data_IF_865373707786
#
_entry.id   IF_865373707786
#
_cell.length_a   1.000
_cell.length_b   1.000
_cell.length_c   1.000
_cell.angle_alpha   90.00
_cell.angle_beta   90.00
_cell.angle_gamma   90.00
#
_symmetry.space_group_name_H-M   'P 1'
#
loop_
_entity.id
_entity.type
_entity.pdbx_description
1 polymer ?
#
# COMPACT_ATOMS: atom_id res chain seq x y z
N UNK A 1 33.23 -30.25 40.15
CA UNK A 1 33.23 -28.90 39.59
C UNK A 1 32.50 -29.13 38.23
N UNK A 2 31.39 -28.52 37.27
CA UNK A 2 31.37 -28.29 36.04
C UNK A 2 29.94 -28.86 35.98
N UNK A 3 28.83 -28.92 36.55
CA UNK A 3 27.39 -29.29 36.20
C UNK A 3 26.63 -27.73 36.44
N UNK A 4 26.67 -26.58 35.41
CA UNK A 4 26.31 -25.29 35.52
C UNK A 4 26.31 -24.49 34.25
N UNK A 5 25.70 -24.79 33.04
CA UNK A 5 25.58 -24.70 31.70
C UNK A 5 24.34 -24.91 30.74
N UNK A 6 23.59 -25.46 30.89
CA UNK A 6 22.59 -26.29 29.97
C UNK A 6 20.99 -25.21 30.09
N UNK A 7 20.89 -24.49 30.79
CA UNK A 7 19.72 -24.28 31.64
C UNK A 7 19.18 -22.62 30.70
N UNK A 8 20.06 -21.44 30.15
CA UNK A 8 19.42 -20.44 29.61
C UNK A 8 18.94 -20.38 27.76
N UNK A 9 19.86 -21.53 27.31
CA UNK A 9 19.07 -21.56 25.74
C UNK A 9 17.85 -21.68 25.44
N UNK A 10 16.69 -22.71 26.20
CA UNK A 10 15.37 -23.06 26.08
C UNK A 10 13.90 -22.01 26.47
N UNK A 11 14.54 -20.71 27.19
CA UNK A 11 13.54 -20.01 28.18
C UNK A 11 13.33 -19.07 26.83
N UNK A 12 14.44 -18.35 25.38
CA UNK A 12 14.58 -17.27 25.04
C UNK A 12 13.91 -17.23 23.61
N UNK A 13 12.98 -18.32 23.47
CA UNK A 13 12.52 -18.97 21.50
C UNK A 13 11.60 -18.85 21.46
N UNK A 14 10.45 -18.43 21.94
CA UNK A 14 9.06 -18.73 22.31
C UNK A 14 8.26 -17.28 22.08
N UNK A 15 9.10 -16.28 22.45
CA UNK A 15 8.03 -14.80 22.06
C UNK A 15 8.69 -13.98 21.34
N UNK A 16 9.81 -13.87 21.37
CA UNK A 16 10.78 -12.91 20.27
C UNK A 16 10.56 -12.51 19.02
N UNK A 17 10.32 -13.53 18.34
CA UNK A 17 9.60 -13.63 16.76
C UNK A 17 8.34 -13.06 16.77
N UNK A 18 7.34 -13.18 17.67
CA UNK A 18 5.91 -12.52 17.76
C UNK A 18 5.93 -10.76 18.13
N UNK A 19 6.91 -10.55 18.80
CA UNK A 19 7.43 -9.38 19.39
C UNK A 19 7.53 -8.29 18.78
N UNK A 20 9.09 -9.43 17.51
CA UNK A 20 9.40 -8.27 16.62
C UNK A 20 8.12 -7.87 15.20
N UNK A 21 7.28 -9.53 14.70
CA UNK A 21 6.27 -9.27 14.20
C UNK A 21 5.31 -8.14 14.46
N UNK A 22 4.52 -8.33 15.89
CA UNK A 22 4.00 -7.19 15.95
C UNK A 22 4.21 -5.77 15.93
N UNK A 23 5.71 -5.67 17.03
CA UNK A 23 6.13 -4.22 16.58
C UNK A 23 6.35 -3.59 15.04
N UNK A 24 7.03 -4.60 14.14
CA UNK A 24 6.48 -3.87 12.65
C UNK A 24 5.50 -4.03 12.08
N UNK A 25 4.57 -4.50 12.55
CA UNK A 25 2.58 -4.05 11.89
C UNK A 25 2.84 -2.92 12.59
N UNK A 26 2.86 -2.85 13.96
CA UNK A 26 2.13 -2.11 14.45
C UNK A 26 2.91 -0.43 13.67
N UNK A 27 4.31 -0.78 13.65
CA UNK A 27 4.76 0.75 13.07
C UNK A 27 4.82 0.88 11.71
N UNK A 28 4.56 0.18 11.05
CA UNK A 28 3.95 0.15 9.47
C UNK A 28 2.70 0.26 8.95
N UNK A 29 1.72 0.01 10.21
CA UNK A 29 0.28 0.44 10.10
C UNK A 29 0.47 2.26 10.68
N UNK A 30 1.11 2.45 11.84
CA UNK A 30 1.40 3.97 12.71
C UNK A 30 1.85 4.85 10.92
N UNK A 31 3.43 4.34 10.41
CA UNK A 31 3.88 4.72 9.20
C UNK A 31 2.58 4.97 8.33
N UNK A 32 1.73 4.29 7.64
CA UNK A 32 0.68 4.62 6.89
C UNK A 32 -0.39 5.47 7.00
N UNK A 33 -0.72 5.39 8.31
CA UNK A 33 -1.95 6.40 9.07
C UNK A 33 -1.11 7.88 8.65
N UNK A 34 -0.19 7.72 9.08
CA UNK A 34 1.17 9.20 8.87
C UNK A 34 1.17 9.77 7.77
N UNK A 35 1.47 8.99 6.65
CA UNK A 35 1.42 8.97 5.52
C UNK A 35 0.34 9.47 4.91
N UNK A 36 -1.18 8.80 4.96
CA UNK A 36 -2.28 9.35 4.51
C UNK A 36 -2.89 10.71 4.96
N UNK A 37 -2.49 10.75 6.55
CA UNK A 37 -3.26 12.14 7.04
C UNK A 37 -1.61 13.20 6.53
N UNK A 38 -0.63 13.14 6.41
CA UNK A 38 -0.16 14.20 5.57
C UNK A 38 -0.70 14.39 4.11
N UNK A 39 -0.81 13.61 3.29
CA UNK A 39 -1.27 13.52 1.70
C UNK A 39 -2.50 14.55 1.95
N UNK A 40 -3.42 14.37 2.78
CA UNK A 40 -5.13 14.59 3.23
C UNK A 40 -4.60 15.95 3.70
N UNK A 41 -3.57 16.39 4.63
CA UNK A 41 -3.52 17.44 5.31
C UNK A 41 -2.81 18.30 4.35
N UNK A 42 -2.12 17.85 3.33
CA UNK A 42 -1.30 19.17 1.97
C UNK A 42 -2.70 19.50 0.94
N UNK A 43 -3.66 18.52 0.71
CA UNK A 43 -5.09 18.68 -0.18
C UNK A 43 -5.86 20.24 0.56
N UNK A 44 -6.03 19.57 2.48
CA UNK A 44 -6.78 20.45 2.79
C UNK A 44 -6.59 22.38 2.59
N UNK A 45 -5.20 22.56 2.13
CA UNK A 45 -4.49 23.88 1.77
C UNK A 45 -5.16 24.10 0.52
N UNK A 46 -5.02 23.85 -0.51
CA UNK A 46 -5.88 24.01 -1.45
C UNK A 46 -7.62 24.13 -1.74
N UNK A 47 -7.88 23.79 -0.59
CA UNK A 47 -10.08 24.46 -0.54
C UNK A 47 -9.70 25.79 0.95
N UNK A 48 -9.31 26.87 -0.04
CA UNK A 48 -9.09 28.24 0.46
C UNK A 48 -11.02 28.59 0.79
N UNK A 49 -11.45 29.10 1.94
CA UNK A 49 -12.31 28.67 2.69
C UNK A 49 -13.72 29.59 2.65
N UNK A 50 -14.14 29.45 1.34
CA UNK A 50 -15.03 30.22 0.87
C UNK A 50 -16.56 30.00 1.64
N UNK A 51 -17.01 31.15 2.40
CA UNK A 51 -18.71 31.06 3.22
C UNK A 51 -18.86 29.84 4.17
N UNK A 52 -19.60 29.76 5.21
CA UNK A 52 -20.56 31.17 5.00
C UNK A 52 -21.38 31.29 6.45
N UNK A 53 -21.40 32.65 7.39
CA UNK A 53 -22.08 32.33 8.67
C UNK A 53 -23.52 31.99 8.18
N UNK A 54 -24.56 30.78 8.71
CA UNK A 54 -25.75 30.85 9.20
C UNK A 54 -25.84 30.22 10.15
N UNK A 55 -26.67 30.23 10.85
CA UNK A 55 -27.32 29.40 12.00
C UNK A 55 -26.60 28.16 12.54
N UNK A 56 -26.17 27.81 13.62
CA UNK A 56 -25.21 27.27 14.32
C UNK A 56 -25.41 25.39 14.39
N UNK A 57 -26.46 25.36 14.76
CA UNK A 57 -26.77 23.77 15.26
C UNK A 57 -27.23 22.87 13.64
N UNK A 58 -27.59 23.28 12.75
CA UNK A 58 -28.34 23.06 11.25
C UNK A 58 -26.96 22.28 10.75
N UNK A 59 -25.80 23.15 10.94
CA UNK A 59 -24.61 23.20 10.28
C UNK A 59 -23.87 22.25 10.61
N UNK A 60 -23.95 22.03 12.07
CA UNK A 60 -22.95 21.09 12.81
C UNK A 60 -23.03 19.81 12.55
N UNK A 61 -24.60 19.38 12.60
CA UNK A 61 -24.98 18.47 12.67
C UNK A 61 -24.68 17.73 10.73
N UNK A 62 -24.72 19.16 9.65
CA UNK A 62 -24.59 18.67 8.47
C UNK A 62 -23.00 18.33 8.28
N UNK A 63 -22.23 19.19 8.85
CA UNK A 63 -20.71 19.15 8.81
C UNK A 63 -19.95 17.63 9.37
N UNK A 64 -20.64 17.25 10.80
CA UNK A 64 -20.09 15.98 11.30
C UNK A 64 -20.15 14.96 10.74
N UNK A 65 -21.52 14.91 9.55
CA UNK A 65 -22.11 14.00 8.77
C UNK A 65 -21.73 13.98 7.43
N UNK A 66 -21.32 14.90 6.88
CA UNK A 66 -20.17 15.15 5.69
C UNK A 66 -18.48 14.72 6.05
N UNK A 67 -18.13 14.85 7.46
CA UNK A 67 -16.41 14.86 7.76
C UNK A 67 -16.96 13.20 7.76
N UNK A 68 -17.82 12.46 8.53
CA UNK A 68 -17.79 10.68 8.35
C UNK A 68 -18.52 10.64 7.01
N UNK A 69 -18.71 10.78 6.11
CA UNK A 69 -18.92 10.28 4.98
C UNK A 69 -17.62 10.54 3.61
N UNK A 70 -16.87 11.23 3.98
CA UNK A 70 -15.89 11.69 3.47
C UNK A 70 -14.87 10.89 3.86
N UNK A 71 -14.76 10.28 5.08
CA UNK A 71 -13.40 9.38 5.94
C UNK A 71 -13.91 8.03 5.25
N UNK A 72 -15.83 7.59 5.33
CA UNK A 72 -15.71 6.47 4.30
C UNK A 72 -15.27 6.32 3.06
N UNK A 73 -15.73 7.50 2.06
CA UNK A 73 -15.36 7.25 0.97
C UNK A 73 -13.52 7.00 0.91
N UNK A 74 -12.89 7.37 1.53
CA UNK A 74 -11.31 7.72 2.14
C UNK A 74 -11.23 6.25 2.21
N UNK A 75 -11.87 5.65 3.06
CA UNK A 75 -11.34 4.16 3.44
C UNK A 75 -12.32 2.98 2.33
N UNK A 76 -13.02 3.64 1.54
CA UNK A 76 -13.19 2.53 0.38
C UNK A 76 -12.57 2.96 -0.77
N UNK A 77 -11.83 4.15 -1.11
CA UNK A 77 -10.42 4.19 -2.22
C UNK A 77 -9.52 3.56 -1.63
N UNK A 78 -8.90 3.81 -0.52
CA UNK A 78 -8.00 2.95 -0.22
C UNK A 78 -8.15 1.53 -0.32
N UNK A 79 -9.11 0.74 0.16
CA UNK A 79 -9.58 -0.27 0.10
C UNK A 79 -9.37 -0.78 -1.16
N UNK A 80 -10.67 -0.52 -2.34
CA UNK A 80 -10.34 -0.44 -3.68
C UNK A 80 -8.96 -0.17 -4.39
N UNK A 81 -8.20 0.73 -4.22
CA UNK A 81 -7.12 0.80 -4.81
C UNK A 81 -5.88 -0.57 -4.20
N UNK A 82 -6.17 -0.81 -3.03
CA UNK A 82 -4.84 -2.00 -2.74
C UNK A 82 -5.56 -3.45 -3.05
N UNK A 83 -7.01 -3.37 -3.69
CA UNK A 83 -7.76 -4.84 -4.36
C UNK A 83 -7.22 -4.80 -5.68
N UNK A 84 -7.03 -3.61 -6.06
CA UNK A 84 -6.34 -3.35 -7.36
C UNK A 84 -5.14 -3.81 -8.04
N UNK A 85 -4.63 -3.51 -6.91
CA UNK A 85 -2.95 -3.64 -6.78
C UNK A 85 -3.10 -4.84 -6.58
N UNK A 86 -3.53 -5.64 -5.98
CA UNK A 86 -3.47 -7.12 -5.19
C UNK A 86 -3.74 -7.59 -6.89
N UNK A 87 -4.95 -7.86 -7.67
CA UNK A 87 -5.44 -7.89 -8.57
C UNK A 87 -4.26 -7.63 -9.95
N UNK A 88 -3.65 -6.55 -10.22
CA UNK A 88 -2.74 -6.24 -11.19
C UNK A 88 -1.82 -6.91 -11.10
N UNK A 89 -1.36 -7.11 -9.74
CA UNK A 89 0.47 -7.02 -9.48
C UNK A 89 0.61 -8.61 -8.90
N UNK A 90 -0.47 -9.64 -8.77
CA UNK A 90 -0.27 -10.74 -8.09
C UNK A 90 -1.31 -11.85 -9.03
N UNK A 91 -2.78 -11.50 -9.06
CA UNK A 91 -3.37 -11.80 -9.75
C UNK A 91 -2.96 -12.49 -11.32
N UNK A 92 -2.71 -11.03 -12.20
CA UNK A 92 -3.00 -10.97 -13.31
C UNK A 92 -1.45 -11.82 -13.56
N UNK A 93 -0.08 -11.36 -13.01
CA UNK A 93 1.16 -12.20 -13.75
C UNK A 93 0.78 -14.14 -13.24
N UNK A 94 -0.21 -14.51 -12.66
CA UNK A 94 -0.51 -15.63 -11.97
C UNK A 94 -1.42 -16.38 -13.00
N UNK A 95 -2.33 -15.75 -13.39
CA UNK A 95 -3.59 -15.91 -14.60
C UNK A 95 -2.70 -16.41 -15.83
N UNK A 96 -1.51 -15.19 -15.78
CA UNK A 96 -1.26 -14.94 -17.35
C UNK A 96 -0.19 -16.48 -17.48
N UNK A 97 0.70 -16.63 -16.42
CA UNK A 97 1.19 -17.91 -16.13
C UNK A 97 0.84 -18.97 -16.62
N UNK A 98 -0.41 -19.11 -15.67
CA UNK A 98 -1.35 -20.77 -15.91
C UNK A 98 -2.10 -20.59 -17.54
N UNK A 99 -2.32 -19.59 -18.32
CA UNK A 99 -2.26 -19.90 -19.40
C UNK A 99 -1.45 -20.36 -20.30
N UNK A 100 0.03 -20.27 -20.24
CA UNK A 100 1.18 -20.53 -20.82
C UNK A 100 1.14 -22.12 -19.77
N UNK A 101 1.02 -22.10 -18.94
CA UNK A 101 1.37 -23.97 -18.83
C UNK A 101 0.44 -24.63 -19.01
N UNK A 102 -0.22 -24.60 -20.42
CA UNK A 102 -1.03 -25.49 -21.09
C UNK A 102 0.15 -25.91 -22.30
N UNK A 103 1.13 -25.15 -22.25
CA UNK A 103 1.73 -25.13 -23.45
C UNK A 103 3.25 -25.66 -23.68
N UNK A 104 3.53 -25.74 -21.79
CA UNK A 104 5.04 -26.05 -21.32
C UNK A 104 5.00 -27.08 -20.38
N UNK A 105 5.12 -27.86 -20.03
CA UNK A 105 5.58 -29.05 -19.44
C UNK A 105 6.87 -28.90 -18.01
N UNK A 106 7.91 -28.04 -18.23
CA UNK A 106 8.81 -28.00 -17.14
C UNK A 106 8.33 -26.87 -16.19
N UNK A 107 8.35 -27.12 -14.86
CA UNK A 107 7.71 -26.28 -13.47
C UNK A 107 8.86 -25.20 -13.88
N UNK A 108 10.35 -25.49 -13.74
CA UNK A 108 11.46 -24.33 -13.91
C UNK A 108 10.85 -22.92 -14.91
N UNK A 109 10.48 -23.49 -15.96
CA UNK A 109 10.62 -22.41 -17.40
C UNK A 109 9.16 -21.94 -16.84
N UNK A 110 8.13 -22.57 -16.31
CA UNK A 110 6.76 -21.74 -16.00
C UNK A 110 7.18 -20.21 -14.98
N UNK A 111 7.93 -20.97 -13.84
CA UNK A 111 8.30 -19.95 -12.74
C UNK A 111 9.53 -18.99 -13.18
N UNK A 112 10.00 -19.11 -14.67
CA UNK A 112 11.23 -18.13 -14.93
C UNK A 112 10.19 -17.35 -15.95
N UNK A 113 9.05 -17.97 -16.50
CA UNK A 113 8.64 -16.76 -17.49
C UNK A 113 7.23 -16.38 -16.35
N UNK A 114 6.61 -16.60 -15.32
CA UNK A 114 5.94 -15.80 -14.56
C UNK A 114 6.68 -15.00 -13.95
N UNK A 115 8.23 -14.84 -13.76
CA UNK A 115 8.56 -13.64 -13.25
C UNK A 115 9.18 -12.82 -14.22
N UNK A 116 9.25 -12.98 -15.27
CA UNK A 116 9.60 -12.33 -16.49
C UNK A 116 7.81 -11.54 -16.82
N UNK A 117 6.97 -12.39 -16.75
CA UNK A 117 5.48 -11.34 -16.98
C UNK A 117 5.23 -10.59 -15.89
N UNK A 118 6.04 -10.92 -14.48
CA UNK A 118 5.60 -9.77 -13.50
C UNK A 118 6.42 -8.67 -14.04
N UNK A 119 7.72 -8.81 -14.08
CA UNK A 119 8.72 -7.73 -14.42
C UNK A 119 8.09 -6.57 -15.33
N UNK A 120 7.48 -7.75 -16.58
CA UNK A 120 7.19 -7.09 -17.91
C UNK A 120 5.87 -6.39 -17.55
N UNK A 121 4.63 -6.79 -16.45
CA UNK A 121 3.66 -5.80 -15.93
C UNK A 121 3.97 -5.00 -15.57
N UNK A 122 5.17 -4.88 -14.20
CA UNK A 122 5.48 -3.97 -13.67
C UNK A 122 6.28 -2.82 -14.16
N UNK A 123 7.02 -3.19 -15.35
CA UNK A 123 7.30 -1.63 -16.27
C UNK A 123 6.55 -1.30 -16.97
N UNK A 124 5.54 -2.17 -17.60
CA UNK A 124 4.23 -1.22 -18.14
C UNK A 124 4.01 -0.41 -17.40
N UNK A 125 3.36 -0.85 -16.01
CA UNK A 125 2.43 -0.07 -15.18
C UNK A 125 3.25 1.13 -14.99
N UNK A 126 4.34 0.94 -14.51
CA UNK A 126 5.30 2.61 -14.67
C UNK A 126 5.38 3.50 -15.80
N UNK A 127 5.66 3.00 -16.97
CA UNK A 127 5.58 3.27 -18.46
C UNK A 127 4.02 4.28 -18.62
N UNK A 128 3.22 3.31 -17.62
CA UNK A 128 1.60 4.13 -17.94
C UNK A 128 1.46 5.48 -17.39
N UNK A 129 1.90 5.24 -15.84
CA UNK A 129 1.77 6.30 -14.82
C UNK A 129 2.17 7.26 -15.29
N UNK A 130 4.36 7.19 -15.88
CA UNK A 130 5.26 8.16 -16.18
C UNK A 130 4.28 9.21 -17.12
N UNK A 131 3.29 8.59 -18.00
CA UNK A 131 2.83 9.55 -19.17
C UNK A 131 1.84 10.64 -18.46
N UNK A 132 1.95 10.39 -17.18
CA UNK A 132 0.93 11.37 -16.76
C UNK A 132 1.51 12.77 -16.49
N UNK A 133 0.71 13.72 -17.02
CA UNK A 133 1.49 15.31 -17.18
C UNK A 133 2.30 15.62 -15.88
N UNK A 134 1.42 15.63 -14.90
CA UNK A 134 2.33 15.71 -13.27
C UNK A 134 3.28 14.91 -13.06
N UNK A 135 3.65 13.62 -13.17
CA UNK A 135 4.33 13.09 -12.87
C UNK A 135 5.75 12.68 -13.84
N UNK A 136 5.04 13.21 -14.98
CA UNK A 136 6.65 13.22 -15.95
C UNK A 136 7.28 14.46 -15.46
N UNK A 137 6.92 15.73 -15.10
CA UNK A 137 7.67 16.69 -14.79
C UNK A 137 8.25 16.71 -13.99
N UNK A 138 7.87 15.85 -12.76
CA UNK A 138 8.67 15.33 -11.64
C UNK A 138 9.52 14.36 -12.07
N UNK A 139 9.72 13.63 -12.98
CA UNK A 139 10.45 12.90 -13.24
C UNK A 139 11.53 13.66 -14.30
N UNK A 140 11.26 14.62 -15.06
CA UNK A 140 12.45 15.50 -15.64
C UNK A 140 13.04 16.25 -14.90
N UNK A 141 12.35 16.61 -13.80
CA UNK A 141 13.01 17.21 -12.60
C UNK A 141 14.33 16.65 -12.10
N UNK A 142 14.22 15.19 -11.35
CA UNK A 142 15.15 14.41 -10.70
C UNK A 142 15.50 13.14 -11.50
N UNK A 143 15.38 13.57 -12.88
CA UNK A 143 16.11 12.31 -13.31
C UNK A 143 17.24 12.67 -14.53
N UNK A 144 17.32 14.31 -14.31
CA UNK A 144 18.27 15.13 -14.94
C UNK A 144 19.50 15.51 -13.76
N UNK A 145 19.63 14.80 -11.83
CA UNK A 145 20.40 14.48 -11.70
C UNK A 145 20.71 13.15 -11.42
#
# INVERSE_FOLDING_TARGET
MFSHTRDIRIIGKRNLDNELIIRGIVSFVDSLVTGISTINYSASFYEEPAEQKKTKVDEIGKSIFKDKLEAVFMAITVIISVLIAVALFMLLPYYASRLLSSFIVSQFLLNFIEGVIRVLIFLLYILAVSQIKDIKRTFMYHGAE
#
